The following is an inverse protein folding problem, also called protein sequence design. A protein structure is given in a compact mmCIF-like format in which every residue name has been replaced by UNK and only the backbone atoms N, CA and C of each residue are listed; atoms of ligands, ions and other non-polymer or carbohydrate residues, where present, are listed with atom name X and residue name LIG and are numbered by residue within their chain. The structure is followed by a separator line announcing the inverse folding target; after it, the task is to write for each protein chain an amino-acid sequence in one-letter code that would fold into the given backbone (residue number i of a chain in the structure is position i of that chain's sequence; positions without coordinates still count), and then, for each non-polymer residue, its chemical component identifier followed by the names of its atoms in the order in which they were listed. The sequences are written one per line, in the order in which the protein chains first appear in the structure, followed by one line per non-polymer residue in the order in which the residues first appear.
data_IF_041278415137
#
_entry.id   IF_041278415137
#
_cell.length_a   1.000
_cell.length_b   1.000
_cell.length_c   1.000
_cell.angle_alpha   90.00
_cell.angle_beta   90.00
_cell.angle_gamma   90.00
#
_symmetry.space_group_name_H-M   'P 1'
#
loop_
_entity.id
_entity.type
_entity.pdbx_description
1 polymer ?
#
# COMPACT_ATOMS: atom_id res chain seq x y z
N UNK A 1 -6.88 32.95 -26.39
CA UNK A 1 -8.51 32.06 -25.79
C UNK A 1 -9.62 32.46 -26.49
N UNK A 2 -10.24 31.19 -26.93
CA UNK A 2 -11.46 31.75 -28.43
C UNK A 2 -12.23 30.54 -27.75
N UNK A 3 -12.66 30.47 -26.47
CA UNK A 3 -13.33 29.30 -25.69
C UNK A 3 -13.00 28.24 -25.31
N UNK A 4 -12.64 27.95 -24.48
CA UNK A 4 -12.00 26.06 -23.98
C UNK A 4 -10.80 25.64 -24.43
N UNK A 5 -10.37 27.10 -25.30
CA UNK A 5 -9.01 26.29 -26.67
C UNK A 5 -7.27 26.36 -26.36
N UNK A 6 -7.43 25.82 -24.51
CA UNK A 6 -6.36 26.05 -24.07
C UNK A 6 -5.79 25.20 -24.70
N UNK A 7 -5.98 24.17 -24.57
CA UNK A 7 -5.36 22.80 -25.45
C UNK A 7 -4.66 23.05 -26.73
N UNK A 8 -5.06 23.70 -27.48
CA UNK A 8 -4.86 23.94 -28.82
C UNK A 8 -3.65 25.44 -28.65
N UNK A 9 -3.63 25.95 -27.90
CA UNK A 9 -2.51 27.26 -28.06
C UNK A 9 -1.28 26.48 -27.27
N UNK A 10 -1.49 25.42 -26.19
CA UNK A 10 -0.90 24.95 -25.56
C UNK A 10 0.46 24.11 -26.67
N UNK A 11 -0.38 23.13 -27.53
CA UNK A 11 0.11 22.29 -28.61
C UNK A 11 0.78 23.56 -30.06
N UNK A 12 -0.04 24.48 -30.17
CA UNK A 12 0.95 25.14 -31.24
C UNK A 12 2.21 26.17 -30.39
N UNK A 13 2.11 26.20 -29.50
CA UNK A 13 3.45 26.87 -28.47
C UNK A 13 4.52 26.01 -28.52
N UNK A 14 4.03 24.12 -28.25
CA UNK A 14 5.30 23.62 -28.09
C UNK A 14 5.69 22.98 -29.86
N UNK A 15 4.90 23.29 -30.66
CA UNK A 15 5.52 22.58 -31.92
C UNK A 15 5.91 24.19 -32.46
N UNK A 16 5.66 25.31 -32.15
CA UNK A 16 6.61 26.84 -32.14
C UNK A 16 7.84 26.58 -32.01
N UNK A 17 7.88 25.86 -30.72
CA UNK A 17 9.23 25.84 -30.16
C UNK A 17 9.92 24.79 -30.52
N UNK A 18 9.42 23.52 -31.21
CA UNK A 18 10.07 22.41 -31.88
C UNK A 18 10.97 23.30 -33.13
N UNK A 19 12.49 23.73 -33.00
CA UNK A 19 13.22 24.65 -34.00
C UNK A 19 13.33 24.08 -34.92
N UNK A 20 13.26 22.73 -35.68
CA UNK A 20 13.32 22.03 -36.94
C UNK A 20 11.93 22.19 -37.40
N UNK A 21 11.03 22.10 -36.93
CA UNK A 21 9.83 22.63 -37.48
C UNK A 21 9.06 24.06 -38.03
N UNK A 22 9.78 24.66 -36.39
CA UNK A 22 9.62 26.29 -36.50
C UNK A 22 9.87 26.71 -37.68
N UNK A 23 11.41 26.39 -37.69
CA UNK A 23 12.31 27.17 -38.80
C UNK A 23 11.48 26.58 -40.19
N UNK A 24 11.22 25.19 -40.73
CA UNK A 24 10.14 25.23 -42.08
C UNK A 24 8.83 25.78 -42.10
N UNK A 25 8.41 26.13 -41.35
CA UNK A 25 6.72 26.66 -41.28
C UNK A 25 7.30 28.23 -41.45
N UNK A 26 8.04 28.76 -40.59
CA UNK A 26 7.89 30.24 -40.75
C UNK A 26 8.85 30.84 -42.05
N UNK A 27 10.00 30.12 -42.35
CA UNK A 27 10.66 30.23 -44.14
C UNK A 27 9.48 29.58 -44.60
N UNK A 28 8.22 28.92 -44.80
CA UNK A 28 7.56 28.51 -45.70
C UNK A 28 8.26 27.67 -47.18
N UNK A 29 9.50 27.01 -45.96
CA UNK A 29 9.78 25.89 -46.63
C UNK A 29 9.24 24.13 -46.78
N UNK A 30 8.66 24.36 -46.84
CA UNK A 30 7.56 22.89 -46.72
C UNK A 30 6.62 22.59 -48.34
N UNK A 31 6.58 21.75 -48.82
CA UNK A 31 6.15 21.31 -50.10
C UNK A 31 4.57 21.21 -49.76
N UNK A 32 3.88 21.55 -50.12
CA UNK A 32 2.10 21.12 -50.28
C UNK A 32 1.90 20.55 -51.12
N UNK A 33 0.76 19.60 -50.72
CA UNK A 33 0.04 18.79 -51.74
C UNK A 33 -0.99 19.56 -52.22
N UNK A 34 -0.86 20.05 -53.27
CA UNK A 34 -1.47 21.28 -54.23
C UNK A 34 -2.52 22.10 -53.20
N UNK A 35 -3.60 22.70 -53.21
CA UNK A 35 -4.84 23.53 -53.11
C UNK A 35 -5.37 22.95 -51.71
N UNK A 36 -4.97 21.66 -51.20
CA UNK A 36 -5.77 20.84 -49.99
C UNK A 36 -5.29 21.19 -48.36
N UNK A 37 -3.65 21.88 -48.83
CA UNK A 37 -2.97 21.65 -47.23
C UNK A 37 -3.51 23.06 -46.12
N UNK A 38 -4.72 23.27 -46.15
CA UNK A 38 -5.38 24.77 -45.82
C UNK A 38 -5.04 24.47 -44.17
N UNK A 39 -5.16 23.35 -43.37
CA UNK A 39 -4.38 23.47 -42.11
C UNK A 39 -3.18 23.45 -41.71
N UNK A 40 -2.01 23.16 -42.42
CA UNK A 40 -0.55 23.45 -41.95
C UNK A 40 -0.73 25.16 -42.85
N UNK A 41 -1.50 25.35 -43.88
CA UNK A 41 -0.62 26.91 -43.81
C UNK A 41 -1.34 27.75 -42.92
N UNK A 42 -2.67 27.45 -42.03
CA UNK A 42 -2.84 28.59 -41.35
C UNK A 42 -1.96 28.48 -40.27
N UNK A 43 -1.24 27.38 -39.42
CA UNK A 43 -0.63 27.05 -38.72
C UNK A 43 0.65 27.73 -38.80
N UNK A 44 1.32 27.60 -40.22
CA UNK A 44 2.66 28.25 -40.94
C UNK A 44 2.48 29.65 -40.66
N UNK A 45 1.55 30.26 -41.04
CA UNK A 45 1.06 31.79 -40.85
C UNK A 45 1.21 32.40 -39.22
N UNK A 46 0.46 31.15 -38.51
CA UNK A 46 0.46 31.55 -37.09
C UNK A 46 1.46 31.54 -36.50
N UNK A 47 2.31 30.10 -36.70
CA UNK A 47 3.90 30.00 -36.28
C UNK A 47 4.67 31.41 -36.64
N UNK A 48 4.82 31.55 -37.78
CA UNK A 48 5.61 32.92 -38.57
C UNK A 48 5.52 34.07 -37.79
N UNK A 49 4.19 34.39 -37.74
CA UNK A 49 3.86 35.78 -36.85
C UNK A 49 4.62 35.79 -35.62
N UNK A 50 4.05 34.66 -34.94
CA UNK A 50 5.27 34.43 -33.39
C UNK A 50 6.24 34.91 -33.10
N UNK A 51 6.48 34.17 -34.47
CA UNK A 51 8.42 34.23 -34.26
C UNK A 51 8.79 36.19 -34.87
N UNK A 52 8.07 36.57 -36.00
CA UNK A 52 8.12 38.02 -36.70
C UNK A 52 7.21 39.05 -35.60
N UNK A 53 6.95 38.55 -34.52
CA UNK A 53 6.41 39.42 -33.36
C UNK A 53 4.92 40.24 -34.35
N UNK A 54 4.37 39.67 -35.42
CA UNK A 54 3.35 40.27 -35.85
C UNK A 54 1.95 39.87 -35.68
N UNK A 55 2.15 39.14 -34.35
CA UNK A 55 1.05 38.32 -34.37
C UNK A 55 -0.44 38.81 -33.74
N UNK A 56 -1.59 38.76 -34.48
CA UNK A 56 -3.12 39.18 -33.76
C UNK A 56 -4.09 38.21 -33.67
N UNK A 57 -4.88 38.26 -32.80
CA UNK A 57 -5.97 37.40 -32.16
C UNK A 57 -6.64 36.74 -33.58
N UNK A 58 -6.85 37.74 -34.95
CA UNK A 58 -7.28 37.08 -36.04
C UNK A 58 -6.54 35.63 -36.63
N UNK A 59 -5.43 35.47 -36.19
CA UNK A 59 -4.66 34.59 -36.90
C UNK A 59 -4.97 33.09 -36.11
N UNK A 60 -5.42 33.12 -34.81
CA UNK A 60 -5.34 31.92 -33.63
C UNK A 60 -6.94 32.00 -34.32
N UNK A 61 -7.72 32.71 -34.55
CA UNK A 61 -9.11 32.67 -34.39
C UNK A 61 -9.77 32.10 -36.11
N UNK A 62 -8.94 31.93 -36.86
CA UNK A 62 -8.75 31.53 -38.32
C UNK A 62 -8.14 30.06 -38.38
N UNK A 63 -7.20 29.57 -37.38
CA UNK A 63 -6.07 28.85 -36.79
C UNK A 63 -7.82 27.55 -36.36
N UNK A 64 -7.91 28.09 -35.38
CA UNK A 64 -9.78 27.27 -34.75
C UNK A 64 -10.82 27.20 -35.67
N UNK A 65 -10.71 28.17 -36.62
CA UNK A 65 -11.96 27.99 -37.24
C UNK A 65 -11.65 26.77 -38.85
N UNK A 66 -10.38 26.62 -38.92
CA UNK A 66 -10.01 25.50 -39.99
C UNK A 66 -9.63 24.09 -39.52
N UNK A 67 -9.18 23.81 -38.10
CA UNK A 67 -9.75 23.22 -37.23
C UNK A 67 -10.59 22.45 -37.31
N UNK A 68 -11.87 23.46 -37.25
CA UNK A 68 -13.25 23.07 -36.57
C UNK A 68 -14.02 22.68 -37.92
N UNK A 69 -13.33 23.23 -39.17
CA UNK A 69 -14.07 22.47 -40.50
C UNK A 69 -13.40 21.34 -41.24
N UNK A 70 -11.82 21.06 -40.59
CA UNK A 70 -11.84 19.58 -40.61
C UNK A 70 -11.85 18.73 -39.80
N UNK A 71 -12.17 18.93 -38.46
CA UNK A 71 -12.35 18.16 -37.25
C UNK A 71 -13.42 17.83 -36.52
N UNK A 72 -14.37 17.17 -36.80
CA UNK A 72 -15.70 17.59 -35.90
C UNK A 72 -15.44 17.48 -34.52
N UNK A 73 -14.68 16.75 -34.06
CA UNK A 73 -14.15 16.45 -32.56
C UNK A 73 -13.86 18.07 -31.48
N UNK A 74 -13.14 18.63 -32.54
CA UNK A 74 -12.97 20.07 -32.22
C UNK A 74 -13.61 21.27 -32.10
N UNK A 75 -14.73 21.16 -32.97
CA UNK A 75 -15.74 22.24 -32.82
C UNK A 75 -16.51 22.51 -31.43
N UNK A 76 -16.30 24.05 -31.64
CA UNK A 76 -17.36 24.41 -30.40
C UNK A 76 -16.59 24.92 -29.80
N UNK A 77 -16.74 24.92 -28.41
CA UNK A 77 -15.89 25.03 -27.10
C UNK A 77 -16.00 23.97 -25.83
N UNK A 78 -15.84 23.05 -26.18
CA UNK A 78 -15.33 22.08 -25.21
C UNK A 78 -14.53 22.52 -24.45
N UNK A 79 -13.79 21.44 -23.18
CA UNK A 79 -12.45 21.06 -23.66
C UNK A 79 -12.16 19.95 -23.93
N UNK A 80 -10.96 19.84 -24.01
CA UNK A 80 -10.20 18.69 -25.14
C UNK A 80 -8.94 18.58 -24.76
N UNK A 81 -8.36 17.39 -24.47
CA UNK A 81 -7.20 16.41 -24.47
C UNK A 81 -6.29 17.35 -25.61
N UNK A 82 -5.25 17.61 -25.24
CA UNK A 82 -4.19 18.29 -25.74
C UNK A 82 -3.47 17.53 -26.98
N UNK A 83 -3.07 16.24 -26.27
CA UNK A 83 -2.38 14.82 -27.01
C UNK A 83 -3.30 15.00 -28.02
N UNK A 84 -4.21 14.48 -27.85
CA UNK A 84 -5.22 14.21 -28.99
C UNK A 84 -5.11 15.08 -30.29
N UNK A 85 -5.25 16.28 -29.47
CA UNK A 85 -5.44 17.56 -30.72
C UNK A 85 -3.72 17.37 -31.49
N UNK A 86 -2.92 17.16 -30.82
CA UNK A 86 -1.34 17.60 -31.26
C UNK A 86 -1.27 16.12 -31.83
N UNK A 87 -1.61 14.91 -32.10
CA UNK A 87 -1.78 13.88 -32.59
C UNK A 87 -2.69 13.94 -33.56
N UNK A 88 -3.79 14.22 -33.82
CA UNK A 88 -4.71 15.06 -35.02
C UNK A 88 -3.53 16.03 -35.72
N UNK A 89 -3.21 17.15 -35.39
CA UNK A 89 -2.52 18.12 -36.10
C UNK A 89 -1.45 17.29 -37.10
N UNK A 90 -0.38 16.82 -36.09
CA UNK A 90 1.03 15.82 -36.90
C UNK A 90 0.23 15.26 -37.77
N UNK A 91 -0.69 14.39 -37.85
CA UNK A 91 -1.36 13.55 -38.73
C UNK A 91 -2.05 14.51 -40.29
N UNK A 92 -2.43 15.49 -40.08
CA UNK A 92 -3.07 16.54 -40.93
C UNK A 92 -1.38 17.29 -41.79
N UNK A 93 -1.02 17.26 -40.46
CA UNK A 93 0.32 18.26 -41.24
C UNK A 93 1.39 16.95 -42.50
N UNK A 94 1.29 15.71 -42.06
CA UNK A 94 1.59 14.64 -42.47
C UNK A 94 1.26 14.00 -44.24
N UNK A 95 -0.10 14.31 -43.85
CA UNK A 95 -1.03 14.44 -45.52
C UNK A 95 -0.50 15.64 -46.14
N UNK A 96 -0.69 16.55 -45.78
CA UNK A 96 -0.81 18.29 -46.14
C UNK A 96 0.43 18.07 -46.77
N UNK A 97 1.89 17.34 -46.17
CA UNK A 97 3.30 17.75 -46.63
C UNK A 97 3.89 16.88 -47.26
N UNK A 98 2.61 15.63 -47.88
CA UNK A 98 2.86 14.44 -48.49
C UNK A 98 4.11 14.33 -49.62
N UNK A 99 4.87 13.37 -49.86
CA UNK A 99 6.08 12.87 -50.59
C UNK A 99 5.77 12.59 -52.09
N UNK A 100 6.92 13.25 -52.73
CA UNK A 100 7.10 13.31 -53.94
C UNK A 100 6.32 12.11 -54.51
N UNK A 101 5.38 12.34 -56.19
CA UNK A 101 4.66 11.24 -56.72
C UNK A 101 5.33 10.32 -57.29
N UNK A 102 4.34 9.72 -56.94
CA UNK A 102 5.29 7.63 -57.32
C UNK A 102 5.80 7.73 -59.09
N UNK A 103 5.72 8.55 -59.85
CA UNK A 103 5.66 8.40 -61.17
C UNK A 103 7.35 8.24 -61.39
N UNK A 104 7.96 7.87 -60.47
CA UNK A 104 9.29 7.62 -60.61
C UNK A 104 9.92 5.89 -59.92
N UNK A 105 9.27 5.54 -59.59
CA UNK A 105 9.27 4.15 -59.27
C UNK A 105 8.93 3.18 -59.86
N UNK A 106 10.49 2.91 -61.16
CA UNK A 106 10.64 1.82 -61.59
C UNK A 106 11.43 0.92 -60.88
N UNK A 107 11.58 -0.50 -60.80
CA UNK A 107 11.60 -1.53 -60.50
C UNK A 107 13.03 -1.93 -58.88
N UNK A 108 12.76 -2.05 -57.98
CA UNK A 108 13.28 -2.55 -57.33
C UNK A 108 13.47 -4.27 -56.93
N UNK A 109 14.45 -4.69 -56.51
CA UNK A 109 14.04 -6.35 -56.53
C UNK A 109 13.87 -7.28 -55.74
N UNK A 110 13.30 -8.51 -55.67
CA UNK A 110 13.22 -9.58 -54.29
C UNK A 110 14.17 -9.89 -53.85
N UNK A 111 14.56 -9.66 -52.76
CA UNK A 111 15.39 -10.68 -52.40
C UNK A 111 14.41 -11.13 -50.30
N UNK A 112 14.94 -11.97 -50.21
CA UNK A 112 14.75 -12.97 -49.20
C UNK A 112 16.14 -13.03 -47.96
N UNK A 113 15.52 -12.98 -46.44
CA UNK A 113 16.54 -13.42 -45.71
C UNK A 113 16.22 -12.39 -44.22
N UNK A 114 16.11 -12.36 -43.05
CA UNK A 114 16.95 -12.00 -42.29
C UNK A 114 17.91 -11.45 -41.49
N UNK A 115 17.59 -9.81 -42.07
CA UNK A 115 18.41 -9.46 -41.30
C UNK A 115 17.80 -7.85 -40.88
N UNK A 116 17.60 -6.95 -39.85
CA UNK A 116 17.06 -6.00 -39.71
C UNK A 116 17.41 -5.23 -41.17
N UNK A 117 16.85 -4.00 -42.36
CA UNK A 117 17.42 -3.20 -42.87
C UNK A 117 18.47 -2.13 -42.46
N UNK A 118 19.46 -1.73 -42.07
CA UNK A 118 19.84 -0.80 -41.76
C UNK A 118 18.95 0.52 -41.87
N UNK A 119 18.84 1.66 -41.36
CA UNK A 119 18.38 3.03 -41.63
C UNK A 119 18.49 3.24 -43.22
N UNK A 120 17.91 2.97 -43.91
CA UNK A 120 17.98 3.17 -45.36
C UNK A 120 16.62 4.44 -45.47
N UNK A 121 17.43 5.65 -45.21
CA UNK A 121 16.28 6.48 -45.41
C UNK A 121 15.67 6.64 -46.72
N UNK A 122 14.27 6.48 -46.60
CA UNK A 122 13.83 6.00 -48.27
C UNK A 122 13.25 7.50 -48.10
N UNK A 123 13.89 7.65 -49.68
CA UNK A 123 13.59 9.11 -50.43
C UNK A 123 12.47 9.29 -50.59
N UNK A 124 11.70 10.19 -49.82
CA UNK A 124 9.79 9.76 -50.17
C UNK A 124 10.03 10.04 -48.10
N UNK A 125 10.41 10.47 -47.50
CA UNK A 125 9.33 10.92 -45.90
C UNK A 125 9.30 12.01 -46.15
N UNK A 126 7.68 12.23 -45.26
CA UNK A 126 7.25 13.22 -44.54
C UNK A 126 8.02 13.98 -43.30
N UNK A 127 8.10 15.18 -43.20
CA UNK A 127 8.78 15.94 -42.26
C UNK A 127 8.00 15.21 -40.86
N UNK A 128 7.29 15.27 -40.59
CA UNK A 128 6.20 14.61 -39.29
C UNK A 128 7.04 13.43 -38.93
N UNK A 129 7.28 12.31 -40.24
CA UNK A 129 7.84 10.92 -40.02
C UNK A 129 9.29 11.01 -39.86
N UNK A 130 10.04 11.54 -40.49
CA UNK A 130 11.50 12.14 -40.54
C UNK A 130 11.92 12.78 -38.94
N UNK A 131 11.47 13.70 -38.14
CA UNK A 131 11.43 14.35 -36.80
C UNK A 131 10.97 13.95 -35.71
N UNK A 132 9.19 13.38 -36.01
CA UNK A 132 8.70 12.75 -34.52
C UNK A 132 8.18 11.02 -34.83
N UNK A 133 8.24 10.37 -35.79
CA UNK A 133 8.29 8.78 -35.65
C UNK A 133 9.64 8.60 -35.28
N UNK A 134 9.21 7.57 -34.12
CA UNK A 134 9.83 6.70 -34.02
C UNK A 134 8.93 5.51 -34.10
N UNK A 135 9.61 3.63 -33.28
CA UNK A 135 9.39 2.76 -33.73
C UNK A 135 9.54 1.77 -32.60
N UNK A 136 8.62 1.06 -32.29
CA UNK A 136 8.11 0.13 -31.58
C UNK A 136 8.69 -1.50 -32.38
N UNK A 137 9.79 -2.04 -31.31
CA UNK A 137 9.29 -3.57 -31.59
C UNK A 137 8.51 -4.61 -30.76
N UNK A 138 7.38 -4.81 -30.74
CA UNK A 138 7.02 -5.52 -30.31
C UNK A 138 7.55 -7.09 -30.07
N UNK A 139 7.29 -8.03 -29.66
CA UNK A 139 8.78 -9.44 -29.88
C UNK A 139 7.00 -10.30 -28.65
N UNK A 140 6.29 -11.03 -29.86
CA UNK A 140 5.38 -11.78 -29.11
C UNK A 140 6.08 -13.15 -29.27
N UNK A 141 5.77 -14.18 -28.03
CA UNK A 141 6.32 -15.63 -28.28
C UNK A 141 4.54 -16.10 -27.90
N UNK A 142 4.64 -17.53 -28.65
CA UNK A 142 3.55 -18.13 -28.54
C UNK A 142 4.17 -19.30 -27.58
N UNK A 143 3.02 -19.70 -26.30
CA UNK A 143 3.49 -20.39 -25.39
C UNK A 143 3.22 -21.67 -25.50
N UNK A 144 2.59 -21.89 -27.09
CA UNK A 144 1.90 -23.19 -27.33
C UNK A 144 3.42 -24.09 -28.37
N UNK A 145 3.49 -22.68 -29.40
CA UNK A 145 4.26 -23.55 -30.55
C UNK A 145 5.92 -23.04 -30.35
N UNK A 146 6.02 -21.92 -29.04
CA UNK A 146 7.53 -21.37 -29.46
C UNK A 146 7.52 -20.14 -30.25
N UNK A 147 6.90 -19.92 -31.58
CA UNK A 147 7.30 -19.22 -32.47
C UNK A 147 7.22 -18.01 -31.79
N UNK A 148 8.21 -16.95 -31.63
CA UNK A 148 8.23 -15.84 -32.47
C UNK A 148 8.10 -14.77 -33.35
N UNK A 149 7.09 -13.95 -33.05
CA UNK A 149 6.59 -12.90 -34.40
C UNK A 149 6.99 -11.66 -33.08
N UNK A 150 7.89 -10.86 -34.66
CA UNK A 150 8.00 -9.25 -33.93
C UNK A 150 7.36 -8.22 -35.15
N UNK A 151 6.84 -7.42 -34.84
CA UNK A 151 6.01 -6.42 -35.27
C UNK A 151 6.41 -5.27 -34.95
N UNK A 152 6.78 -4.31 -36.06
CA UNK A 152 7.37 -3.08 -36.04
C UNK A 152 6.96 -1.55 -35.95
N UNK A 153 5.96 -1.11 -34.88
CA UNK A 153 4.76 -0.51 -35.09
C UNK A 153 5.53 0.86 -34.82
N UNK A 154 4.96 2.01 -36.00
CA UNK A 154 5.20 3.61 -35.95
C UNK A 154 4.60 3.91 -34.85
N UNK A 155 5.63 4.82 -34.28
CA UNK A 155 4.93 5.82 -33.08
C UNK A 155 5.30 7.36 -33.38
N UNK A 156 4.52 8.29 -32.45
CA UNK A 156 4.86 9.73 -32.54
C UNK A 156 4.81 10.24 -31.03
N UNK A 157 4.38 9.57 -30.03
CA UNK A 157 4.71 10.09 -28.83
C UNK A 157 4.69 8.61 -27.98
N UNK A 158 5.73 9.18 -26.85
CA UNK A 158 5.24 7.46 -25.76
C UNK A 158 5.00 8.57 -24.63
N UNK A 159 3.71 7.23 -24.20
CA UNK A 159 2.55 7.62 -23.06
C UNK A 159 3.51 6.60 -21.92
N UNK A 160 4.25 8.06 -20.89
CA UNK A 160 4.35 7.20 -19.79
C UNK A 160 3.44 6.81 -18.67
N UNK A 161 3.16 4.98 -17.49
CA UNK A 161 2.42 5.38 -16.43
C UNK A 161 3.26 6.24 -15.63
N UNK A 162 2.09 6.81 -14.64
CA UNK A 162 2.71 7.50 -13.82
C UNK A 162 2.70 6.31 -12.62
N UNK A 163 4.11 6.11 -12.25
CA UNK A 163 4.34 4.99 -10.82
C UNK A 163 3.19 5.78 -9.89
N UNK A 164 2.45 4.74 -9.61
CA UNK A 164 1.42 5.33 -8.17
C UNK A 164 1.99 5.09 -7.01
N UNK A 165 1.70 5.45 -5.97
CA UNK A 165 2.10 5.23 -4.45
C UNK A 165 1.73 3.84 -4.16
N UNK A 166 2.82 2.72 -3.61
CA UNK A 166 2.46 1.38 -3.52
C UNK A 166 2.41 0.84 -2.13
N UNK A 167 2.00 1.96 -1.28
CA UNK A 167 2.38 1.97 0.34
C UNK A 167 1.37 2.96 0.99
N UNK A 168 0.86 2.38 1.93
CA UNK A 168 -0.05 3.45 2.87
C UNK A 168 0.47 3.33 4.27
N UNK A 169 0.13 4.64 5.27
CA UNK A 169 0.49 4.82 6.24
C UNK A 169 -0.30 3.79 7.12
N UNK A 170 0.54 2.51 8.27
CA UNK A 170 -0.19 1.80 9.15
C UNK A 170 -0.17 2.07 10.48
N UNK A 171 -0.78 2.54 11.34
CA UNK A 171 -0.14 2.35 13.05
C UNK A 171 -0.38 1.20 13.39
N UNK A 172 0.57 0.69 13.98
CA UNK A 172 0.24 -0.97 15.36
C UNK A 172 0.70 -0.82 16.43
N UNK A 173 0.47 -0.94 17.55
CA UNK A 173 0.43 -1.01 18.78
C UNK A 173 1.31 -1.56 19.07
N UNK A 174 2.39 -1.46 19.33
CA UNK A 174 2.88 -2.68 20.55
C UNK A 174 2.82 -3.04 22.02
N UNK A 175 2.42 -4.75 21.91
CA UNK A 175 2.44 -4.84 23.38
C UNK A 175 3.74 -5.76 23.73
N UNK A 176 4.86 -4.83 24.73
CA UNK A 176 6.15 -5.24 24.65
C UNK A 176 6.03 -5.95 26.10
N UNK A 177 7.38 -6.76 26.03
CA UNK A 177 7.48 -7.42 27.61
C UNK A 177 8.02 -6.51 28.62
N UNK A 178 8.50 -5.33 28.14
CA UNK A 178 9.58 -4.34 28.54
C UNK A 178 8.68 -3.24 29.58
N UNK A 179 8.79 -3.02 30.83
CA UNK A 179 8.09 -2.23 31.68
C UNK A 179 8.37 -0.86 31.59
N UNK A 180 9.42 0.04 30.68
CA UNK A 180 9.60 1.08 29.99
C UNK A 180 8.91 1.58 28.99
N UNK A 181 8.66 0.80 28.03
CA UNK A 181 7.60 0.35 26.53
C UNK A 181 6.88 -0.14 26.57
N UNK A 182 6.02 -0.68 27.56
CA UNK A 182 4.94 -1.66 27.49
C UNK A 182 4.00 -1.75 26.55
N UNK A 183 3.80 -0.29 25.87
CA UNK A 183 2.47 -0.03 25.20
C UNK A 183 3.04 0.78 24.38
N UNK A 184 3.50 0.51 23.02
CA UNK A 184 4.25 1.45 21.73
C UNK A 184 3.30 1.90 20.50
N UNK A 185 2.84 2.52 20.06
CA UNK A 185 2.20 3.09 18.69
C UNK A 185 3.75 3.41 17.77
N UNK A 186 3.58 2.25 16.53
CA UNK A 186 4.78 2.34 15.64
C UNK A 186 3.98 2.65 14.63
N UNK A 187 4.20 3.64 13.73
CA UNK A 187 4.11 3.79 12.03
C UNK A 187 4.75 3.29 11.42
N UNK A 188 3.62 2.30 10.15
CA UNK A 188 4.59 1.60 9.29
C UNK A 188 4.21 2.31 7.72
N UNK A 189 4.98 2.38 6.90
CA UNK A 189 4.50 1.95 5.57
C UNK A 189 4.87 0.23 4.78
N UNK A 190 2.87 -0.02 5.05
CA UNK A 190 2.84 -0.91 4.15
C UNK A 190 2.29 -1.32 2.92
N UNK A 191 2.49 -2.20 2.12
CA UNK A 191 2.58 -2.58 1.04
C UNK A 191 0.77 -2.69 0.91
N UNK A 192 -0.12 -2.07 -0.80
CA UNK A 192 -1.27 -2.13 -0.59
C UNK A 192 -1.58 -3.13 -0.79
N UNK A 193 -0.76 -3.95 -1.74
CA UNK A 193 -0.84 -5.21 -2.52
C UNK A 193 -0.38 -6.64 -1.47
N UNK A 194 -0.23 -6.27 -0.28
CA UNK A 194 1.09 -7.28 0.72
C UNK A 194 0.20 -8.52 1.45
N UNK A 195 0.71 -9.27 2.23
CA UNK A 195 0.06 -10.11 2.99
C UNK A 195 0.39 -9.74 4.98
N UNK A 196 -0.75 -9.95 5.49
CA UNK A 196 -0.09 -10.26 7.14
C UNK A 196 1.57 -10.45 7.53
N UNK A 197 1.78 -11.15 6.76
CA UNK A 197 3.34 -12.09 6.52
C UNK A 197 4.05 -10.97 6.90
N UNK A 198 4.03 -10.00 5.62
CA UNK A 198 4.98 -9.17 5.40
C UNK A 198 4.69 -8.06 6.67
N UNK A 199 3.47 -7.81 7.05
CA UNK A 199 3.36 -7.11 8.20
C UNK A 199 3.96 -7.34 9.47
N UNK A 200 4.00 -8.60 9.82
CA UNK A 200 4.14 -9.33 10.78
C UNK A 200 6.19 -9.09 11.11
N UNK A 201 6.58 -9.02 9.96
CA UNK A 201 7.90 -9.36 9.34
C UNK A 201 8.79 -7.72 10.09
N UNK A 202 7.38 -6.61 9.24
CA UNK A 202 7.36 -5.17 9.44
C UNK A 202 7.90 -4.94 11.14
N UNK A 203 7.08 -5.54 11.77
CA UNK A 203 6.44 -5.16 12.74
C UNK A 203 7.34 -5.57 13.98
N UNK A 204 7.80 -7.24 13.88
CA UNK A 204 9.04 -7.83 14.45
C UNK A 204 9.93 -6.70 14.46
N UNK A 205 10.61 -6.50 13.65
CA UNK A 205 12.02 -5.80 13.00
C UNK A 205 11.91 -3.87 13.88
N UNK A 206 10.85 -3.35 14.06
CA UNK A 206 10.61 -2.56 14.64
C UNK A 206 10.40 -2.12 16.17
N UNK A 207 9.32 -3.71 16.56
CA UNK A 207 9.78 -3.84 17.84
C UNK A 207 10.68 -4.62 18.35
N UNK A 208 11.65 -4.87 17.59
CA UNK A 208 13.00 -5.54 17.59
C UNK A 208 12.49 -7.37 18.93
N UNK A 209 11.35 -7.53 18.44
CA UNK A 209 11.14 -9.17 18.41
C UNK A 209 10.90 -10.01 17.37
N UNK A 210 11.46 -11.41 17.57
CA UNK A 210 11.65 -12.70 16.76
C UNK A 210 10.30 -12.62 15.79
N UNK A 211 9.94 -12.48 14.38
CA UNK A 211 8.74 -12.80 13.70
C UNK A 211 8.29 -13.58 14.24
N UNK A 212 8.10 -14.99 14.76
CA UNK A 212 7.45 -16.16 14.95
C UNK A 212 6.86 -15.83 16.36
N UNK A 213 7.47 -14.53 17.45
CA UNK A 213 6.79 -14.11 18.42
C UNK A 213 5.85 -13.27 18.67
N UNK A 214 5.14 -12.59 17.36
CA UNK A 214 4.66 -11.46 17.07
C UNK A 214 2.64 -12.25 16.95
N UNK A 215 2.31 -11.97 17.45
CA UNK A 215 0.74 -12.29 17.53
C UNK A 215 0.12 -10.97 17.33
N UNK A 216 -0.36 -10.73 15.50
CA UNK A 216 -1.67 -9.82 15.24
C UNK A 216 -3.15 -10.05 15.50
N UNK A 217 -3.39 -8.93 16.21
CA UNK A 217 -4.98 -9.08 16.82
C UNK A 217 -5.53 -7.20 16.13
N UNK A 218 -6.45 -7.54 15.80
CA UNK A 218 -7.21 -5.91 15.61
C UNK A 218 -8.59 -6.05 16.61
N UNK A 219 -8.20 -4.85 17.48
CA UNK A 219 -8.99 -4.47 18.82
C UNK A 219 -9.85 -3.42 19.20
N UNK A 220 -11.33 -3.63 18.86
CA UNK A 220 -12.40 -2.85 19.16
C UNK A 220 -11.95 -1.83 20.43
N UNK A 221 -13.07 -0.73 20.55
CA UNK A 221 -13.45 -0.54 21.81
C UNK A 221 -14.90 -1.10 22.43
N UNK A 222 -14.70 -2.52 22.01
CA UNK A 222 -15.46 -3.49 22.66
C UNK A 222 -14.73 -4.74 23.06
N UNK A 223 -13.86 -4.89 22.62
CA UNK A 223 -12.66 -6.21 22.94
C UNK A 223 -12.54 -6.82 21.48
N UNK A 224 -11.96 -7.86 21.62
CA UNK A 224 -11.06 -8.52 20.25
C UNK A 224 -11.82 -8.57 19.05
N UNK A 225 -11.74 -8.11 17.62
CA UNK A 225 -12.81 -8.55 16.84
C UNK A 225 -11.66 -9.80 15.91
N UNK A 226 -10.92 -10.21 15.44
CA UNK A 226 -9.61 -11.34 15.17
C UNK A 226 -8.29 -10.90 15.46
N UNK A 227 -8.10 -12.25 15.04
CA UNK A 227 -6.57 -12.36 15.10
C UNK A 227 -6.02 -12.20 13.31
N UNK A 228 -5.22 -12.17 13.33
CA UNK A 228 -4.58 -11.84 11.77
C UNK A 228 -3.58 -13.19 11.33
N UNK A 229 -4.16 -14.11 10.57
CA UNK A 229 -2.92 -15.15 9.56
C UNK A 229 -1.86 -14.40 8.82
N UNK A 230 -1.15 -15.22 8.35
CA UNK A 230 -0.55 -14.95 7.66
C UNK A 230 -0.58 -14.55 5.96
N UNK A 231 -1.12 -15.44 5.74
CA UNK A 231 -2.08 -15.55 4.88
C UNK A 231 -3.54 -14.47 4.46
N UNK A 232 -3.73 -13.41 5.38
CA UNK A 232 -4.83 -12.70 4.96
C UNK A 232 -3.90 -11.48 4.65
N UNK A 233 -4.88 -10.87 3.10
CA UNK A 233 -4.83 -9.55 2.67
C UNK A 233 -4.43 -8.15 3.58
N UNK A 234 -3.26 -7.73 3.35
CA UNK A 234 -2.67 -6.04 4.16
C UNK A 234 -3.62 -5.10 4.03
N UNK A 235 -4.40 -5.44 3.12
CA UNK A 235 -5.54 -4.11 2.18
C UNK A 235 -6.49 -3.90 3.51
N UNK A 236 -7.06 -4.58 4.31
CA UNK A 236 -7.97 -4.28 5.26
C UNK A 236 -7.41 -4.42 6.38
N UNK A 237 -6.58 -5.06 6.79
CA UNK A 237 -5.70 -4.61 8.29
C UNK A 237 -5.96 -3.09 8.60
N UNK A 238 -6.60 -2.79 10.16
CA UNK A 238 -6.42 -1.99 10.62
C UNK A 238 -6.96 -0.71 10.32
N UNK A 239 -7.79 -0.73 9.09
CA UNK A 239 -8.86 -0.11 8.40
C UNK A 239 -10.46 -0.33 9.50
N UNK A 240 -10.96 -1.16 10.17
CA UNK A 240 -12.32 -1.35 10.76
C UNK A 240 -11.37 -1.24 12.03
N UNK A 241 -10.42 -1.42 12.89
CA UNK A 241 -10.36 -1.25 14.07
C UNK A 241 -8.74 -1.15 14.42
N UNK A 242 -8.10 -0.42 15.44
CA UNK A 242 -6.95 -0.26 15.60
C UNK A 242 -5.96 -1.52 15.83
N UNK A 243 -4.92 -2.31 15.43
CA UNK A 243 -3.88 -3.26 15.27
C UNK A 243 -3.18 -3.05 16.39
N UNK A 244 -3.12 -4.37 16.98
CA UNK A 244 -2.08 -4.96 18.11
C UNK A 244 -1.27 -6.04 17.43
N UNK A 245 -0.09 -5.55 17.90
CA UNK A 245 1.22 -7.08 18.00
C UNK A 245 2.03 -7.06 19.40
N UNK A 246 1.51 -8.62 19.27
CA UNK A 246 1.34 -8.89 21.13
C UNK A 246 2.84 -9.86 21.06
N UNK A 247 3.99 -8.96 21.96
CA UNK A 247 5.06 -10.09 22.52
C UNK A 247 4.64 -11.31 23.05
N UNK A 248 4.79 -12.67 23.14
CA UNK A 248 4.68 -13.23 24.51
C UNK A 248 5.61 -13.10 25.32
N UNK A 249 5.21 -13.41 26.99
CA UNK A 249 6.39 -13.53 27.32
C UNK A 249 7.03 -14.65 27.68
N UNK A 250 8.68 -14.77 27.77
CA UNK A 250 9.50 -15.81 26.93
C UNK A 250 9.00 -17.39 27.93
N UNK A 251 9.15 -18.04 27.35
CA UNK A 251 9.37 -19.47 27.85
C UNK A 251 9.81 -20.33 29.10
N UNK A 252 9.61 -19.62 30.14
CA UNK A 252 10.58 -20.23 31.13
C UNK A 252 10.80 -21.66 31.23
N UNK A 253 12.08 -21.95 30.96
CA UNK A 253 12.62 -23.39 31.11
C UNK A 253 11.93 -24.02 32.33
N UNK A 254 11.89 -25.27 32.23
CA UNK A 254 10.99 -25.89 33.01
C UNK A 254 12.43 -26.38 33.41
N UNK A 255 12.45 -26.11 35.24
CA UNK A 255 14.02 -26.66 35.75
C UNK A 255 14.46 -25.05 37.25
N UNK A 256 14.23 -23.84 36.91
CA UNK A 256 14.63 -23.05 37.84
C UNK A 256 13.49 -23.01 39.10
N UNK A 257 14.00 -23.26 40.14
CA UNK A 257 13.49 -23.30 41.76
C UNK A 257 13.49 -21.55 41.85
N UNK A 258 12.36 -20.97 42.29
CA UNK A 258 12.29 -19.58 42.98
C UNK A 258 13.28 -19.41 44.09
N UNK A 259 14.29 -18.60 43.75
CA UNK A 259 14.73 -17.47 44.81
C UNK A 259 14.01 -16.07 44.73
N UNK A 260 13.91 -16.21 45.90
CA UNK A 260 13.26 -14.72 45.98
C UNK A 260 13.78 -13.63 45.79
N UNK A 261 13.71 -12.31 45.45
CA UNK A 261 14.49 -10.96 44.65
C UNK A 261 14.79 -10.43 46.12
N UNK A 262 16.47 -10.56 46.79
CA UNK A 262 16.94 -9.63 47.37
C UNK A 262 18.19 -8.47 46.78
N UNK A 263 17.46 -7.32 46.68
CA UNK A 263 18.36 -6.07 46.47
C UNK A 263 18.59 -5.67 45.01
N UNK A 264 18.73 -4.45 44.83
CA UNK A 264 19.01 -3.53 43.77
C UNK A 264 20.12 -3.39 42.99
N UNK A 265 20.92 -3.94 41.95
CA UNK A 265 21.76 -3.64 41.23
C UNK A 265 21.23 -3.77 39.73
N UNK A 266 22.60 -3.13 39.00
CA UNK A 266 21.71 -2.17 37.97
C UNK A 266 21.88 -3.51 36.80
N UNK A 267 20.90 -3.63 35.90
CA UNK A 267 20.30 -4.61 35.12
C UNK A 267 21.03 -4.10 33.41
N UNK A 268 22.13 -4.96 33.13
CA UNK A 268 23.10 -5.03 32.03
C UNK A 268 21.58 -6.15 31.19
N UNK A 269 21.02 -5.67 29.95
CA UNK A 269 20.58 -6.70 29.10
C UNK A 269 21.11 -7.74 28.73
N UNK A 270 21.20 -9.07 28.78
CA UNK A 270 22.20 -10.28 27.92
C UNK A 270 22.07 -10.32 26.69
N UNK A 271 22.60 -10.86 26.34
CA UNK A 271 23.39 -10.94 24.65
C UNK A 271 22.20 -11.71 23.84
N UNK A 272 22.53 -12.10 22.30
CA UNK A 272 22.04 -12.52 21.57
C UNK A 272 22.33 -14.14 21.27
N UNK A 273 22.08 -14.91 22.00
CA UNK A 273 22.29 -16.39 21.38
C UNK A 273 20.96 -17.74 21.50
N UNK A 274 20.87 -18.41 20.61
CA UNK A 274 20.68 -19.55 20.47
C UNK A 274 19.14 -19.63 20.10
N UNK A 275 18.70 -20.32 18.79
CA UNK A 275 17.59 -20.82 18.19
C UNK A 275 16.98 -21.83 19.11
N UNK A 276 16.07 -21.68 19.83
CA UNK A 276 14.95 -23.32 20.14
C UNK A 276 14.37 -23.44 19.51
N UNK A 277 13.89 -24.35 18.88
CA UNK A 277 12.57 -25.08 18.28
C UNK A 277 11.54 -25.37 18.79
N UNK A 278 11.44 -24.74 20.05
CA UNK A 278 10.33 -25.55 21.17
C UNK A 278 8.85 -24.83 20.90
N UNK A 279 8.30 -24.30 19.65
CA UNK A 279 7.24 -23.43 19.32
C UNK A 279 6.20 -24.37 18.91
N UNK A 280 6.70 -25.50 18.46
CA UNK A 280 5.95 -26.74 17.56
C UNK A 280 4.92 -27.88 18.06
N UNK A 281 4.97 -28.51 19.39
CA UNK A 281 4.88 -28.95 19.39
C UNK A 281 3.58 -29.29 20.98
N UNK A 282 2.13 -29.40 20.89
CA UNK A 282 1.39 -29.38 21.94
C UNK A 282 1.22 -30.74 22.56
N UNK A 283 2.61 -31.13 23.52
CA UNK A 283 2.10 -32.40 24.48
C UNK A 283 1.46 -31.85 25.59
N UNK A 284 1.64 -33.09 26.32
CA UNK A 284 -0.42 -33.14 27.37
C UNK A 284 0.08 -32.54 28.86
N UNK A 285 1.29 -31.39 28.76
CA UNK A 285 1.58 -30.68 30.44
C UNK A 285 1.80 -29.26 29.96
N UNK A 286 0.95 -28.37 28.28
CA UNK A 286 1.53 -27.12 27.76
C UNK A 286 1.05 -25.84 28.56
N UNK A 287 1.84 -25.32 28.04
CA UNK A 287 1.36 -23.83 28.63
C UNK A 287 1.00 -23.01 27.52
N UNK A 288 -0.46 -22.39 27.23
CA UNK A 288 -0.98 -21.72 26.55
C UNK A 288 -0.43 -19.92 26.97
N UNK A 289 -1.22 -19.21 25.46
CA UNK A 289 -1.10 -17.75 25.52
C UNK A 289 -2.14 -17.11 25.58
N UNK A 290 -2.36 -16.56 26.30
CA UNK A 290 -3.79 -15.53 26.50
C UNK A 290 -3.33 -14.65 25.88
N UNK A 291 -4.25 -13.95 24.82
CA UNK A 291 -4.72 -12.34 24.87
C UNK A 291 -6.31 -11.96 25.45
N UNK A 292 -5.84 -10.91 26.36
CA UNK A 292 -6.87 -10.73 27.53
C UNK A 292 -7.35 -9.13 27.10
N UNK A 293 -8.66 -8.88 26.84
CA UNK A 293 -9.26 -7.42 27.34
C UNK A 293 -10.32 -7.74 28.26
N UNK A 294 -9.98 -6.61 29.18
CA UNK A 294 -11.25 -5.88 30.25
C UNK A 294 -11.94 -5.15 29.88
N UNK A 295 -13.47 -5.73 30.37
CA UNK A 295 -14.29 -5.07 29.81
C UNK A 295 -15.57 -4.32 31.04
N UNK A 296 -16.19 -3.60 31.03
CA UNK A 296 -17.32 -3.12 31.59
C UNK A 296 -18.57 -2.93 31.35
N UNK A 297 -19.70 -3.25 31.70
CA UNK A 297 -21.12 -2.94 31.20
C UNK A 297 -21.24 -4.24 30.38
N UNK A 298 -22.53 -4.16 30.21
CA UNK A 298 -23.27 -4.71 29.02
C UNK A 298 -24.10 -4.54 27.70
N UNK A 299 -23.98 -5.77 26.63
CA UNK A 299 -25.26 -4.95 25.83
C UNK A 299 -24.18 -4.46 24.78
N UNK A 300 -25.14 -2.56 25.14
CA UNK A 300 -25.15 -1.44 24.42
C UNK A 300 -24.16 -1.05 24.70
N UNK A 301 -24.12 -0.76 26.19
CA UNK A 301 -23.03 -0.41 27.59
C UNK A 301 -21.61 -1.00 27.43
N UNK A 302 -21.60 -1.90 26.92
CA UNK A 302 -19.75 -2.71 27.18
C UNK A 302 -19.31 -1.90 26.42
N UNK A 303 -18.55 -1.34 27.37
CA UNK A 303 -16.78 -0.82 26.68
C UNK A 303 -15.40 -1.10 27.04
N UNK A 304 -14.62 -1.11 26.36
CA UNK A 304 -13.24 -1.92 26.78
C UNK A 304 -12.27 -1.36 28.03
N UNK A 305 -11.88 -0.94 28.51
CA UNK A 305 -10.90 -0.22 29.18
C UNK A 305 -9.61 -0.96 30.05
N UNK A 306 -8.69 0.39 29.49
CA UNK A 306 -7.08 -0.34 29.96
C UNK A 306 -6.58 -0.85 28.43
N UNK A 307 -5.53 -1.10 28.96
CA UNK A 307 -4.53 -1.85 27.27
C UNK A 307 -5.28 -3.38 27.46
N UNK A 308 -4.93 -4.27 26.00
CA UNK A 308 -5.08 -5.38 26.14
C UNK A 308 -3.86 -5.95 26.48
N UNK A 309 -3.35 -7.36 27.17
CA UNK A 309 -2.62 -7.82 27.53
C UNK A 309 -2.34 -9.39 27.08
N UNK A 310 -0.85 -9.97 27.21
CA UNK A 310 -0.48 -11.29 26.64
C UNK A 310 -0.08 -11.78 27.86
N UNK A 311 -0.51 -13.22 27.94
CA UNK A 311 -0.27 -13.74 29.68
C UNK A 311 0.12 -15.11 29.05
N UNK A 312 1.00 -15.62 29.58
CA UNK A 312 1.62 -17.60 29.28
C UNK A 312 1.37 -18.10 30.27
N UNK A 313 -0.04 -18.86 30.31
CA UNK A 313 -0.52 -19.96 31.61
C UNK A 313 -0.25 -21.37 31.29
N UNK A 314 -0.07 -22.03 32.71
CA UNK A 314 -0.24 -23.75 32.51
C UNK A 314 -1.95 -23.96 32.09
N UNK A 315 -2.18 -24.56 31.46
CA UNK A 315 -3.15 -25.22 31.26
C UNK A 315 -4.44 -26.07 32.55
N UNK A 316 -3.10 -26.30 33.80
CA UNK A 316 -3.97 -26.91 34.79
C UNK A 316 -3.74 -25.85 35.96
N UNK A 317 -3.82 -24.80 35.61
CA UNK A 317 -3.88 -23.58 36.41
C UNK A 317 -5.06 -23.31 37.36
N UNK A 318 -5.38 -23.44 38.27
CA UNK A 318 -6.44 -23.05 39.24
C UNK A 318 -7.31 -22.01 39.22
N UNK A 319 -8.83 -21.64 39.12
CA UNK A 319 -9.01 -20.31 38.84
C UNK A 319 -8.79 -19.43 39.98
N UNK A 320 -8.39 -19.41 40.73
CA UNK A 320 -7.56 -18.62 42.18
C UNK A 320 -6.38 -18.33 41.13
N UNK A 321 -5.62 -18.86 40.97
CA UNK A 321 -4.53 -18.81 40.19
C UNK A 321 -4.27 -18.10 39.23
N UNK A 322 -5.32 -18.16 38.20
CA UNK A 322 -5.40 -17.26 36.72
C UNK A 322 -5.84 -16.60 37.15
N UNK A 323 -6.92 -15.67 38.18
CA UNK A 323 -7.45 -14.88 38.75
C UNK A 323 -6.21 -13.92 39.17
N UNK A 324 -5.56 -14.79 40.07
CA UNK A 324 -3.89 -13.70 40.45
C UNK A 324 -3.52 -13.09 39.33
N UNK A 325 -2.78 -13.98 38.66
CA UNK A 325 -2.07 -14.03 37.25
C UNK A 325 -2.98 -12.60 36.82
N UNK A 326 -3.85 -12.63 36.36
CA UNK A 326 -4.52 -11.55 35.53
C UNK A 326 -4.86 -10.39 36.01
N UNK A 327 -4.98 -10.30 37.51
CA UNK A 327 -5.04 -8.92 38.70
C UNK A 327 -3.42 -8.53 38.24
N UNK A 328 -2.53 -9.15 38.81
CA UNK A 328 -0.79 -9.04 38.69
C UNK A 328 -0.48 -7.99 37.30
N UNK A 329 -0.80 -9.06 36.27
CA UNK A 329 -0.68 -7.71 34.68
C UNK A 329 -1.21 -6.76 34.96
N UNK A 330 -2.53 -6.66 35.99
CA UNK A 330 -2.88 -5.39 35.72
C UNK A 330 -2.59 -4.29 36.83
N UNK A 331 -1.81 -4.72 37.49
CA UNK A 331 -1.42 -4.14 38.54
C UNK A 331 -0.12 -3.60 37.90
N UNK A 332 0.68 -4.19 37.16
CA UNK A 332 1.69 -3.35 36.68
C UNK A 332 1.52 -2.18 35.84
N UNK A 333 0.52 -1.97 35.50
CA UNK A 333 -0.05 -0.33 35.20
C UNK A 333 0.44 0.26 36.16
N UNK A 334 0.63 1.43 35.89
CA UNK A 334 1.09 2.81 36.61
C UNK A 334 -0.08 3.47 37.65
N UNK A 335 -1.39 2.47 38.37
CA UNK A 335 -2.06 3.16 39.58
C UNK A 335 -2.52 2.75 39.84
N UNK A 336 -2.59 2.19 41.37
CA UNK A 336 -3.18 1.37 42.35
C UNK A 336 -3.00 0.50 42.78
N UNK A 337 -1.72 0.47 44.34
CA UNK A 337 -1.84 -0.77 45.24
C UNK A 337 -3.17 -0.70 45.79
N UNK A 338 -3.95 -1.84 45.15
CA UNK A 338 -5.00 -2.48 45.69
C UNK A 338 -5.11 -4.14 45.95
N UNK A 339 -5.41 -3.86 47.13
CA UNK A 339 -5.16 -5.77 47.75
C UNK A 339 -6.31 -6.16 47.61
N UNK A 340 -6.91 -7.22 46.75
CA UNK A 340 -8.39 -7.70 46.68
C UNK A 340 -8.19 -8.64 47.89
N UNK A 341 -9.05 -8.05 48.53
CA UNK A 341 -9.69 -8.43 49.69
C UNK A 341 -10.85 -8.97 49.63
N UNK A 342 -10.99 -10.59 48.97
CA UNK A 342 -12.08 -11.30 49.33
C UNK A 342 -11.96 -12.59 48.75
N UNK A 343 -12.88 -13.51 48.99
CA UNK A 343 -12.91 -15.09 48.90
C UNK A 343 -13.51 -15.26 47.61
N UNK A 344 -14.26 -14.56 46.51
CA UNK A 344 -14.90 -14.57 45.55
C UNK A 344 -14.19 -14.21 44.13
N UNK A 345 -15.05 -15.03 43.18
CA UNK A 345 -14.83 -14.59 41.38
C UNK A 345 -14.74 -12.67 41.54
N UNK A 346 -13.75 -11.90 41.43
CA UNK A 346 -14.31 -10.71 40.99
C UNK A 346 -14.60 -10.07 39.55
N UNK A 347 -14.40 -11.31 38.51
CA UNK A 347 -14.71 -11.19 37.42
C UNK A 347 -15.68 -12.28 36.59
N UNK A 348 -15.95 -12.15 35.47
CA UNK A 348 -16.39 -13.69 34.58
C UNK A 348 -15.04 -13.21 33.28
N UNK A 349 -15.20 -14.70 32.91
CA UNK A 349 -14.33 -15.00 31.82
C UNK A 349 -14.66 -15.26 30.92
N UNK A 350 -14.63 -14.60 29.34
CA UNK A 350 -15.44 -15.18 28.47
C UNK A 350 -14.69 -15.93 26.99
N UNK A 351 -14.75 -16.54 26.44
CA UNK A 351 -13.94 -16.75 25.15
C UNK A 351 -14.34 -16.03 24.35
N UNK A 352 -13.33 -15.01 23.62
CA UNK A 352 -13.48 -13.99 21.95
C UNK A 352 -13.05 -14.07 20.79
N UNK A 353 -13.96 -14.19 19.99
CA UNK A 353 -13.90 -14.79 18.70
C UNK A 353 -14.08 -15.93 18.13
N UNK A 354 -14.92 -15.81 17.38
CA UNK A 354 -15.54 -17.37 16.83
C UNK A 354 -16.86 -17.49 16.49
N UNK A 355 -17.34 -18.06 15.92
CA UNK A 355 -18.94 -18.27 15.38
C UNK A 355 -19.79 -18.83 16.28
N UNK A 356 -18.95 -19.52 17.30
CA UNK A 356 -19.78 -20.67 18.55
C UNK A 356 -20.42 -19.60 19.72
N UNK A 357 -21.09 -20.13 20.26
CA UNK A 357 -21.88 -19.49 21.24
C UNK A 357 -20.91 -19.27 22.14
N UNK A 358 -21.45 -17.77 22.60
CA UNK A 358 -20.38 -17.54 23.95
C UNK A 358 -19.96 -18.47 24.97
N UNK A 359 -19.18 -18.62 25.06
CA UNK A 359 -18.71 -19.91 26.27
C UNK A 359 -17.77 -19.01 27.23
N UNK A 360 -18.38 -19.21 28.52
CA UNK A 360 -17.90 -18.56 30.07
C UNK A 360 -17.04 -19.51 30.41
N UNK A 361 -15.88 -19.41 30.89
CA UNK A 361 -15.49 -20.26 32.38
C UNK A 361 -15.68 -20.18 33.32
N UNK A 362 -15.89 -21.25 34.03
CA UNK A 362 -17.11 -21.72 35.61
C UNK A 362 -15.54 -21.07 36.24
N UNK A 363 -16.00 -20.26 37.41
CA UNK A 363 -15.19 -20.26 38.49
C UNK A 363 -14.84 -21.50 39.82
N UNK A 364 -16.15 -22.11 39.41
CA UNK A 364 -16.36 -24.00 39.91
C UNK A 364 -15.13 -24.79 39.69
N UNK A 365 -14.80 -24.44 38.10
CA UNK A 365 -13.80 -25.67 37.29
C UNK A 365 -12.49 -25.41 38.40
N UNK A 366 -12.42 -26.56 38.52
CA UNK A 366 -10.88 -26.48 39.01
C UNK A 366 -9.71 -26.52 38.38
N UNK A 367 -10.43 -26.73 36.88
CA UNK A 367 -8.89 -26.42 35.64
C UNK A 367 -9.70 -25.45 34.22
N UNK A 368 -9.87 -24.22 34.56
CA UNK A 368 -10.65 -23.90 33.73
C UNK A 368 -10.08 -23.91 32.49
N UNK A 369 -8.69 -23.71 32.06
CA UNK A 369 -8.07 -23.55 30.68
C UNK A 369 -7.86 -24.85 29.91
N UNK A 370 -8.40 -26.11 30.43
CA UNK A 370 -8.77 -27.24 30.22
C UNK A 370 -10.21 -27.34 29.54
N UNK A 371 -10.72 -26.42 29.38
CA UNK A 371 -12.04 -26.31 29.12
C UNK A 371 -12.25 -26.55 27.39
N UNK A 372 -13.27 -27.77 26.84
CA UNK A 372 -13.23 -28.14 25.71
C UNK A 372 -13.30 -26.71 24.58
N UNK A 373 -13.59 -25.46 25.13
CA UNK A 373 -13.80 -24.55 23.99
C UNK A 373 -12.55 -23.61 23.99
N UNK A 374 -11.43 -23.75 24.72
CA UNK A 374 -10.05 -23.70 24.90
C UNK A 374 -9.48 -24.62 23.50
N UNK A 375 -9.69 -25.54 23.81
CA UNK A 375 -8.85 -26.76 22.73
C UNK A 375 -9.66 -26.41 21.37
N UNK A 376 -10.61 -26.00 21.47
CA UNK A 376 -11.36 -25.93 19.97
C UNK A 376 -10.59 -23.92 19.49
N UNK A 377 -10.59 -23.00 20.39
CA UNK A 377 -10.35 -21.87 19.76
C UNK A 377 -9.07 -22.16 19.78
N UNK A 378 -7.77 -22.69 20.34
CA UNK A 378 -6.54 -23.00 19.57
C UNK A 378 -5.92 -24.12 18.41
N UNK A 379 -7.15 -24.78 17.91
CA UNK A 379 -7.14 -25.55 16.84
C UNK A 379 -7.45 -24.21 15.66
N UNK A 380 -8.71 -23.21 16.15
CA UNK A 380 -8.76 -22.14 15.05
C UNK A 380 -7.68 -21.27 14.89
N UNK A 381 -6.82 -21.15 15.58
CA UNK A 381 -5.75 -20.46 16.19
C UNK A 381 -5.00 -19.96 14.59
N UNK A 382 -5.04 -18.54 14.06
CA UNK A 382 -4.96 -18.79 12.58
C UNK A 382 -3.41 -18.90 12.28
N UNK A 383 -2.69 -19.06 11.14
CA UNK A 383 -1.32 -19.52 10.98
C UNK A 383 -0.19 -18.05 11.02
N UNK A 384 0.49 -18.84 11.82
CA UNK A 384 1.53 -17.21 11.80
C UNK A 384 2.63 -17.32 12.79
N UNK A 385 1.88 -16.42 13.60
CA UNK A 385 1.78 -16.54 15.44
C UNK A 385 1.37 -17.61 15.58
N UNK A 386 2.41 -17.09 17.16
CA UNK A 386 2.16 -18.31 18.65
C UNK A 386 0.61 -18.78 18.69
N UNK A 387 0.07 -20.60 18.94
CA UNK A 387 -1.06 -20.37 19.03
C UNK A 387 -1.19 -19.93 20.05
N UNK A 388 -2.68 -19.33 19.90
CA UNK A 388 -3.77 -18.34 21.37
C UNK A 388 -4.67 -18.23 21.22
N UNK A 389 -5.01 -18.18 22.86
CA UNK A 389 -6.57 -17.74 22.64
C UNK A 389 -6.75 -16.44 23.33
N UNK A 390 -8.19 -15.93 22.91
CA UNK A 390 -8.60 -14.68 22.76
C UNK A 390 -10.47 -15.01 24.07
N UNK A 391 -9.61 -13.94 25.38
CA UNK A 391 -10.83 -14.15 26.37
C UNK A 391 -11.37 -12.83 26.70
N UNK A 392 -11.95 -12.45 27.05
CA UNK A 392 -12.96 -11.48 27.70
C UNK A 392 -12.98 -11.28 29.15
N UNK A 393 -12.22 -10.34 29.79
CA UNK A 393 -12.62 -10.15 31.23
C UNK A 393 -13.60 -9.42 31.49
N UNK A 394 -14.59 -10.10 32.43
CA UNK A 394 -15.79 -8.69 31.95
C UNK A 394 -16.32 -8.67 33.43
N UNK A 395 -15.73 -7.26 34.10
CA UNK A 395 -15.85 -6.73 35.02
C UNK A 395 -17.47 -6.19 35.46
N UNK A 396 -17.73 -5.96 36.56
CA UNK A 396 -18.78 -5.13 37.04
C UNK A 396 -18.32 -3.59 37.04
N UNK A 397 -19.22 -2.53 36.93
CA UNK A 397 -18.77 -1.42 37.21
C UNK A 397 -18.38 -1.03 38.74
N UNK A 398 -18.88 -1.65 39.86
CA UNK A 398 -18.51 -1.28 40.90
C UNK A 398 -17.02 -1.71 41.54
N UNK A 399 -17.19 -3.18 41.16
CA UNK A 399 -15.54 -3.68 41.27
C UNK A 399 -14.29 -2.70 40.04
N UNK A 400 -14.84 -2.32 39.12
CA UNK A 400 -13.90 -1.86 38.23
C UNK A 400 -13.75 -0.43 38.79
N UNK A 401 -14.61 0.16 39.06
CA UNK A 401 -14.27 1.61 39.85
C UNK A 401 -13.63 1.70 41.33
N UNK A 402 -13.51 0.62 41.79
CA UNK A 402 -12.79 0.28 42.91
C UNK A 402 -11.62 0.04 42.69
N UNK A 403 -11.15 -0.87 42.31
CA UNK A 403 -10.00 -1.79 41.86
C UNK A 403 -9.13 -0.70 41.04
N UNK A 404 -9.29 0.23 39.97
CA UNK A 404 -8.43 0.69 38.55
C UNK A 404 -9.51 2.01 38.29
N UNK A 405 -10.60 2.70 39.17
CA UNK A 405 -11.26 4.00 39.28
C UNK A 405 -11.32 4.20 37.63
N UNK A 406 -10.82 5.32 37.32
CA UNK A 406 -11.46 6.39 36.21
C UNK A 406 -10.69 5.70 34.66
N UNK A 407 -9.54 5.13 34.97
CA UNK A 407 -8.97 4.65 33.95
C UNK A 407 -10.04 3.92 32.60
N UNK A 408 -10.08 4.67 31.50
CA UNK A 408 -11.31 4.39 30.26
C UNK A 408 -10.34 3.94 28.98
N UNK A 409 -8.95 4.87 28.91
CA UNK A 409 -8.30 4.85 27.45
C UNK A 409 -6.73 4.87 27.80
N UNK A 410 -6.27 3.61 27.25
CA UNK A 410 -4.83 3.44 27.18
C UNK A 410 -3.55 4.02 27.24
N UNK A 411 -3.48 4.74 27.73
CA UNK A 411 -1.60 5.77 27.19
C UNK A 411 -0.42 5.25 26.62
N UNK A 412 -0.57 5.25 25.04
CA UNK A 412 -0.07 4.25 24.11
C UNK A 412 0.99 5.71 23.79
N UNK A 413 2.08 5.87 23.71
CA UNK A 413 3.17 6.41 23.49
C UNK A 413 3.67 6.43 22.07
N UNK A 414 3.88 7.77 21.48
CA UNK A 414 3.85 7.13 19.75
C UNK A 414 5.32 7.13 19.59
N UNK A 415 5.84 6.23 18.44
CA UNK A 415 7.37 6.10 18.42
C UNK A 415 7.21 7.55 17.49
N UNK A 416 8.91 7.73 17.29
CA UNK A 416 9.05 8.82 15.86
C UNK A 416 8.39 8.14 14.31
N UNK A 417 8.54 7.25 14.24
CA UNK A 417 7.87 6.18 13.31
C UNK A 417 6.60 6.82 12.61
N UNK A 418 5.45 7.01 13.66
CA UNK A 418 4.53 7.53 13.56
C UNK A 418 3.90 8.69 12.91
N UNK A 419 5.11 9.75 13.15
CA UNK A 419 4.81 11.16 12.52
C UNK A 419 5.64 11.19 11.23
N UNK A 420 6.96 10.52 11.33
CA UNK A 420 7.86 10.32 9.57
C UNK A 420 6.47 10.46 8.85
N UNK A 421 6.08 8.75 9.16
CA UNK A 421 4.56 8.20 8.29
C UNK A 421 3.99 9.17 8.03
N UNK A 422 3.53 9.98 9.02
CA UNK A 422 1.91 10.70 8.86
C UNK A 422 2.89 11.39 7.86
N UNK A 423 3.96 12.16 8.19
CA UNK A 423 4.70 13.82 6.92
C UNK A 423 4.80 12.76 5.92
N UNK A 424 5.33 11.82 5.43
CA UNK A 424 5.32 10.92 4.21
C UNK A 424 4.50 11.24 3.43
N UNK A 425 3.34 10.57 4.14
CA UNK A 425 1.96 10.48 3.51
C UNK A 425 1.22 11.33 2.99
N UNK A 426 1.83 12.62 3.60
CA UNK A 426 0.86 13.88 3.56
C UNK A 426 1.88 14.84 2.53
N UNK A 427 2.71 14.39 2.35
CA UNK A 427 3.57 14.99 1.01
C UNK A 427 2.86 14.78 -0.03
N UNK A 428 2.54 15.09 -1.44
CA UNK A 428 1.89 14.93 -3.08
C UNK A 428 2.89 13.84 -3.24
N UNK A 429 2.43 12.77 -3.61
CA UNK A 429 3.33 12.00 -4.56
C UNK A 429 3.99 12.72 -5.66
N UNK A 430 5.01 13.05 -5.91
CA UNK A 430 5.53 13.17 -6.75
C UNK A 430 6.97 11.87 -7.09
N UNK A 431 6.66 11.83 -8.98
CA UNK A 431 7.23 11.22 -9.41
C UNK A 431 8.60 11.67 -10.67
N UNK A 432 9.48 11.61 -10.45
CA UNK A 432 10.43 11.89 -11.50
C UNK A 432 10.62 11.28 -13.12
N UNK A 433 10.45 12.05 -13.89
CA UNK A 433 10.77 11.40 -15.54
C UNK A 433 11.09 9.53 -15.73
N UNK A 434 12.38 9.95 -15.04
CA UNK A 434 13.23 8.60 -14.73
C UNK A 434 12.21 7.74 -14.39
N UNK A 435 11.88 7.77 -12.79
CA UNK A 435 10.83 6.55 -12.59
C UNK A 435 10.08 5.96 -13.46
N UNK A 436 9.06 7.11 -14.28
CA UNK A 436 8.34 6.97 -15.11
C UNK A 436 8.26 6.13 -16.43
N UNK A 437 9.64 6.18 -16.96
CA UNK A 437 10.43 5.51 -17.96
C UNK A 437 10.68 3.86 -17.53
N UNK A 438 11.34 3.96 -16.36
CA UNK A 438 11.39 2.79 -15.58
C UNK A 438 10.34 1.63 -15.34
N UNK A 439 9.19 2.07 -15.22
CA UNK A 439 8.37 1.47 -15.02
C UNK A 439 7.14 0.97 -16.47
N UNK A 440 7.27 1.96 -17.32
CA UNK A 440 7.05 1.95 -18.80
C UNK A 440 8.01 0.53 -19.29
N UNK A 441 9.00 0.98 -19.35
CA UNK A 441 10.22 -0.16 -19.27
C UNK A 441 10.21 -1.26 -18.76
N UNK A 442 9.93 -1.99 -17.60
CA UNK A 442 9.60 -3.27 -16.67
C UNK A 442 8.35 -4.00 -17.07
N UNK A 443 7.54 -3.04 -17.93
CA UNK A 443 6.11 -3.76 -18.32
C UNK A 443 6.59 -4.07 -19.77
N UNK A 444 7.61 -3.77 -20.31
CA UNK A 444 7.36 -4.42 -21.64
C UNK A 444 8.70 -5.79 -21.45
N UNK A 445 9.56 -5.60 -20.29
CA UNK A 445 10.42 -6.97 -20.06
C UNK A 445 9.56 -8.39 -19.80
N UNK A 446 8.23 -8.47 -19.56
CA UNK A 446 7.91 -9.70 -18.79
C UNK A 446 6.95 -10.34 -20.47
#
# INVERSE_FOLDING_TARGET
NHGNTCFMNAVVQCLSNTAPLAEVLALGRYRARGGRAEVTHRLAALVRALWTRDYTPQLSAEFKNIVSKHSVQFRGNAQHDALEFLLWLLDRMHEDLGTASPAQQTHGPKETGGSPPPAQHPHGQSFVQSHFQAQYRSSLTCPHCLKQSNTFDPFLCISLPIPLRQTRALNVTLVLQCERRRFVRVGLAVPLLGTVAELREMVAREGRIPPEQVILAEVSPRGFLRSLGDADELGAAGEGAPLYAFQPPPARRAGCPCSLPASPGPAQCPPPAARSSDCLHPGAGGRILLLLCNTVGDGPRLARFGPPLVLREERGVSWEQLQQSILAQLRALPQGEVRAQGTGALFRIRLAGGSAPCAYLSPQDPRPLCHPAIDRALQLSEAGGPPHVKLTVEWDMSTKERLFGNIQEEVVQDAESVRLQEQAHRQQHSCTLDECFQLYTKEEQV
#
